data_IF_691556215574
#
_entry.id   IF_691556215574
#
_cell.length_a   1.000
_cell.length_b   1.000
_cell.length_c   1.000
_cell.angle_alpha   90.00
_cell.angle_beta   90.00
_cell.angle_gamma   90.00
#
_symmetry.space_group_name_H-M   'P 1'
#
loop_
_entity.id
_entity.type
_entity.pdbx_description
1 polymer ?
#
# COMPACT_ATOMS: atom_id res chain seq x y z
N UNK A 1 1.42 19.07 -12.49
CA UNK A 1 0.66 17.94 -13.51
C UNK A 1 0.48 16.53 -12.63
N UNK A 2 -0.76 16.19 -13.15
CA UNK A 2 -1.00 14.78 -12.35
C UNK A 2 0.18 14.07 -12.49
N UNK A 3 -0.16 12.57 -11.71
CA UNK A 3 0.93 11.68 -11.39
C UNK A 3 0.29 10.87 -12.58
N UNK A 4 1.35 10.08 -13.72
CA UNK A 4 1.04 8.91 -14.56
C UNK A 4 -0.06 8.10 -14.56
N UNK A 5 -0.88 7.82 -14.97
CA UNK A 5 -1.47 7.39 -15.38
C UNK A 5 -1.80 5.66 -16.49
N UNK A 6 -1.61 4.46 -16.19
CA UNK A 6 -1.97 3.49 -17.52
C UNK A 6 -2.89 2.61 -17.05
N UNK A 7 -3.06 2.31 -18.27
CA UNK A 7 -3.92 0.78 -18.54
C UNK A 7 -3.97 -0.52 -18.21
N UNK A 8 -4.68 -1.19 -17.65
CA UNK A 8 -4.16 -3.03 -17.88
C UNK A 8 -4.56 -3.51 -19.68
N UNK A 9 -3.53 -4.12 -20.05
CA UNK A 9 -3.72 -4.76 -21.24
C UNK A 9 -3.52 -6.23 -21.36
N UNK A 10 -4.60 -6.73 -21.67
CA UNK A 10 -4.84 -8.07 -21.09
C UNK A 10 -4.62 -8.65 -19.98
N UNK A 11 -5.23 -8.13 -18.94
CA UNK A 11 -5.38 -8.46 -17.42
C UNK A 11 -4.19 -7.77 -16.99
N UNK A 12 -3.30 -7.11 -17.29
CA UNK A 12 -1.58 -6.79 -16.81
C UNK A 12 -1.46 -5.50 -17.09
N UNK A 13 -0.57 -5.04 -16.37
CA UNK A 13 -0.03 -3.47 -16.26
C UNK A 13 1.17 -3.50 -17.17
N UNK A 14 1.45 -3.46 -18.11
CA UNK A 14 2.68 -3.53 -19.82
C UNK A 14 3.14 -2.09 -18.93
N UNK A 15 4.47 -3.09 -18.55
CA UNK A 15 5.29 -1.38 -17.56
C UNK A 15 6.40 -1.52 -18.51
N UNK A 16 5.92 -0.15 -19.57
CA UNK A 16 7.10 0.59 -20.65
C UNK A 16 7.96 1.67 -19.81
N UNK A 17 9.03 1.73 -20.96
CA UNK A 17 10.03 2.67 -20.84
C UNK A 17 9.71 3.75 -20.18
N UNK A 18 8.27 4.19 -20.67
CA UNK A 18 7.42 5.53 -19.68
C UNK A 18 7.07 5.74 -18.38
N UNK A 19 6.47 4.10 -18.35
CA UNK A 19 5.95 3.80 -16.89
C UNK A 19 7.49 4.10 -15.87
N UNK A 20 8.22 3.00 -16.23
CA UNK A 20 9.78 3.23 -15.83
C UNK A 20 10.33 4.87 -15.44
N UNK A 21 10.21 5.78 -16.24
CA UNK A 21 10.63 6.79 -16.02
C UNK A 21 9.32 7.69 -15.51
N UNK A 22 8.43 7.40 -15.57
CA UNK A 22 7.69 8.58 -14.60
C UNK A 22 7.82 7.94 -13.66
N UNK A 23 7.98 6.56 -12.81
CA UNK A 23 7.64 6.06 -11.82
C UNK A 23 8.82 6.44 -11.15
N UNK A 24 10.16 6.80 -11.51
CA UNK A 24 12.09 7.37 -10.99
C UNK A 24 11.86 9.18 -11.19
N UNK A 25 10.82 9.40 -11.89
CA UNK A 25 10.82 11.17 -12.02
C UNK A 25 9.75 11.20 -10.75
N UNK A 26 8.86 10.76 -10.72
CA UNK A 26 7.60 11.21 -9.87
C UNK A 26 7.52 10.05 -8.42
N UNK A 27 8.14 9.11 -8.62
CA UNK A 27 7.72 8.33 -7.54
C UNK A 27 6.78 7.44 -7.31
N UNK A 28 5.87 7.51 -7.87
CA UNK A 28 4.53 7.28 -8.15
C UNK A 28 4.16 6.94 -9.80
N UNK A 29 3.36 5.81 -10.00
CA UNK A 29 2.26 5.19 -10.80
C UNK A 29 1.07 5.29 -10.91
N UNK A 30 -0.25 5.59 -11.59
CA UNK A 30 -1.30 5.00 -11.26
C UNK A 30 -1.83 3.99 -12.15
N UNK A 31 -1.97 2.48 -11.80
CA UNK A 31 -3.05 1.76 -12.68
C UNK A 31 -4.31 2.08 -12.61
N UNK A 32 -4.69 2.59 -13.24
CA UNK A 32 -6.78 3.07 -13.25
C UNK A 32 -7.38 2.11 -14.40
N UNK A 33 -8.97 2.16 -13.85
CA UNK A 33 -10.07 1.05 -14.29
C UNK A 33 -10.61 2.12 -15.79
N UNK A 34 -10.31 1.77 -16.28
CA UNK A 34 -10.96 2.14 -17.82
C UNK A 34 -11.42 1.25 -18.49
N UNK A 35 -12.97 1.17 -18.60
CA UNK A 35 -13.63 0.34 -19.19
C UNK A 35 -13.59 -0.83 -17.86
N UNK A 36 -14.24 -0.83 -17.15
CA UNK A 36 -14.13 -1.69 -15.78
C UNK A 36 -12.76 -3.05 -15.65
N UNK A 37 -11.32 -2.30 -16.43
CA UNK A 37 -10.45 -3.35 -16.10
C UNK A 37 -9.28 -2.24 -15.70
N UNK A 38 -10.07 -2.12 -13.98
CA UNK A 38 -8.43 -1.63 -13.10
C UNK A 38 -8.12 -2.68 -12.90
N UNK A 39 -6.40 -2.52 -11.51
CA UNK A 39 -5.93 -3.86 -11.23
C UNK A 39 -7.08 -4.82 -10.85
N UNK A 40 -8.45 -4.82 -10.27
CA UNK A 40 -8.85 -5.65 -9.96
C UNK A 40 -10.53 -5.42 -10.64
N UNK A 41 -11.08 -6.54 -11.52
CA UNK A 41 -12.02 -6.10 -12.15
C UNK A 41 -13.65 -6.12 -10.83
N UNK A 42 -14.77 -5.99 -11.44
CA UNK A 42 -15.94 -6.15 -10.25
C UNK A 42 -15.67 -7.34 -9.70
N UNK A 43 -15.58 -8.45 -10.59
CA UNK A 43 -15.67 -9.62 -10.02
C UNK A 43 -14.70 -9.99 -9.04
N UNK A 44 -13.13 -9.38 -9.53
CA UNK A 44 -12.21 -9.84 -8.68
C UNK A 44 -12.32 -9.10 -7.42
N UNK A 45 -13.09 -7.56 -7.56
CA UNK A 45 -13.33 -6.92 -6.16
C UNK A 45 -14.16 -7.30 -5.54
N UNK A 46 -15.40 -7.65 -5.62
CA UNK A 46 -16.45 -8.69 -4.78
C UNK A 46 -15.87 -10.15 -4.11
N UNK A 47 -14.88 -10.88 -4.67
CA UNK A 47 -14.68 -11.78 -4.02
C UNK A 47 -13.50 -11.05 -3.09
N UNK A 48 -12.27 -9.97 -3.33
CA UNK A 48 -11.98 -9.58 -2.16
C UNK A 48 -12.33 -8.67 -1.23
N UNK A 49 -13.93 -8.21 -1.38
CA UNK A 49 -14.77 -7.44 -0.48
C UNK A 49 -15.09 -8.96 1.02
N UNK A 50 -15.83 -9.76 -0.18
CA UNK A 50 -16.01 -10.76 1.09
C UNK A 50 -15.11 -11.90 1.67
N UNK A 51 -13.69 -11.46 1.42
CA UNK A 51 -12.69 -12.01 1.96
C UNK A 51 -12.44 -10.71 3.38
N UNK A 52 -12.74 -9.55 3.32
CA UNK A 52 -12.24 -8.51 4.02
C UNK A 52 -13.02 -8.12 5.24
N UNK A 53 -14.36 -8.54 4.59
CA UNK A 53 -15.35 -8.38 5.55
C UNK A 53 -15.64 -9.97 6.37
N UNK A 54 -14.90 -10.99 6.47
CA UNK A 54 -14.46 -11.70 7.14
C UNK A 54 -14.82 -11.84 8.62
N UNK A 55 -15.38 -12.30 9.27
CA UNK A 55 -14.68 -12.42 11.21
C UNK A 55 -13.79 -12.41 11.12
N UNK A 56 -13.50 -13.54 10.69
CA UNK A 56 -11.78 -14.58 10.94
C UNK A 56 -11.10 -13.52 10.38
N UNK A 57 -10.77 -12.61 10.13
CA UNK A 57 -9.89 -11.56 9.22
C UNK A 57 -10.03 -10.49 10.31
N UNK A 58 -11.58 -9.95 10.51
CA UNK A 58 -11.40 -8.90 11.15
C UNK A 58 -10.56 -8.33 12.73
N UNK A 59 -11.10 -10.04 13.31
CA UNK A 59 -10.88 -10.22 14.70
C UNK A 59 -8.99 -9.94 15.15
N UNK A 60 -8.62 -9.71 14.04
CA UNK A 60 -7.45 -9.55 13.59
C UNK A 60 -6.78 -7.47 13.93
N UNK A 61 -8.03 -6.98 13.51
CA UNK A 61 -8.12 -5.77 13.49
C UNK A 61 -7.33 -5.18 14.81
N UNK A 62 -6.95 -3.62 14.46
CA UNK A 62 -6.36 -2.75 15.77
C UNK A 62 -6.33 -1.34 15.21
N UNK A 63 -7.14 -0.75 15.95
CA UNK A 63 -6.88 0.76 15.92
C UNK A 63 -5.64 1.55 15.93
N UNK A 64 -4.91 2.90 15.58
CA UNK A 64 -4.18 3.60 15.75
C UNK A 64 -4.87 4.90 15.68
N UNK A 65 -4.92 5.64 17.03
CA UNK A 65 -6.11 6.73 17.05
C UNK A 65 -4.95 8.06 16.37
N UNK A 66 -5.24 9.00 15.98
CA UNK A 66 -4.80 10.29 15.42
C UNK A 66 -4.84 11.01 16.54
N UNK A 67 -4.05 12.34 15.99
CA UNK A 67 -3.88 13.70 16.86
C UNK A 67 -5.72 13.93 17.55
N UNK A 68 -6.57 13.69 16.90
CA UNK A 68 -8.34 14.30 17.32
C UNK A 68 -8.68 13.03 18.07
N UNK A 69 -8.17 11.70 18.08
CA UNK A 69 -8.79 10.67 18.76
C UNK A 69 -9.64 9.94 17.78
N UNK A 70 -9.33 10.18 16.62
CA UNK A 70 -10.18 8.96 15.46
C UNK A 70 -9.24 8.29 15.00
N UNK A 71 -9.76 6.91 14.51
CA UNK A 71 -9.11 5.44 14.57
C UNK A 71 -9.21 4.93 13.32
N UNK A 72 -8.03 5.08 12.27
CA UNK A 72 -8.24 3.94 11.31
C UNK A 72 -8.23 2.98 12.03
N UNK A 73 -8.90 2.05 11.22
CA UNK A 73 -8.59 0.58 11.64
C UNK A 73 -7.48 -0.22 10.17
N UNK A 74 -6.38 -1.13 11.32
CA UNK A 74 -5.73 -1.81 10.08
C UNK A 74 -5.80 -3.59 10.75
N UNK A 75 -5.24 -4.11 9.48
CA UNK A 75 -5.25 -5.48 9.98
C UNK A 75 -4.13 -5.50 9.07
N UNK A 76 -3.14 -6.57 9.84
CA UNK A 76 -1.18 -6.62 8.77
C UNK A 76 -0.93 -7.85 8.97
N UNK A 77 -0.71 -8.24 7.69
CA UNK A 77 -0.15 -10.05 7.57
C UNK A 77 1.21 -10.42 7.06
N UNK A 78 2.22 -10.61 7.45
CA UNK A 78 3.51 -11.03 6.74
C UNK A 78 3.55 -11.73 5.91
N UNK A 79 3.05 -12.46 5.51
CA UNK A 79 2.80 -13.53 4.27
C UNK A 79 1.43 -13.95 3.50
N UNK A 80 1.70 -13.73 2.55
CA UNK A 80 0.46 -13.22 1.58
C UNK A 80 -0.41 -14.22 2.00
N UNK A 81 -0.53 -15.52 2.00
CA UNK A 81 -1.41 -16.73 2.20
C UNK A 81 -2.00 -17.38 1.35
N UNK A 82 -3.14 -18.07 1.12
CA UNK A 82 -3.80 -18.89 -0.09
C UNK A 82 -5.41 -18.11 -0.25
N UNK A 83 -5.80 -17.71 0.48
CA UNK A 83 -7.06 -16.63 -0.12
C UNK A 83 -6.59 -15.82 -1.04
N UNK A 84 -8.13 -14.99 -1.65
CA UNK A 84 -8.12 -14.62 -2.51
C UNK A 84 -6.70 -12.84 -2.50
N UNK A 85 -6.71 -12.45 -0.98
CA UNK A 85 -5.76 -11.43 -1.09
C UNK A 85 -4.42 -11.89 -1.06
N UNK A 86 -4.36 -13.27 -0.58
CA UNK A 86 -2.79 -13.62 -1.27
C UNK A 86 -2.36 -14.10 -2.78
N UNK A 87 -3.57 -14.27 -3.38
CA UNK A 87 -3.79 -14.21 -4.82
C UNK A 87 -3.44 -13.21 -5.50
N UNK A 88 -3.83 -11.88 -4.78
CA UNK A 88 -3.66 -10.58 -5.31
C UNK A 88 -2.26 -10.18 -5.40
N UNK A 89 -1.78 -10.32 -4.08
CA UNK A 89 -0.27 -10.55 -3.71
C UNK A 89 0.66 -11.06 -4.57
N UNK A 90 0.05 -12.20 -5.25
CA UNK A 90 0.77 -13.24 -5.57
C UNK A 90 0.71 -13.00 -6.88
N UNK A 91 -0.48 -12.42 -7.67
CA UNK A 91 -0.58 -12.19 -9.30
C UNK A 91 0.45 -11.43 -10.01
N UNK A 92 0.87 -12.17 -11.23
CA UNK A 92 1.69 -11.16 -12.36
C UNK A 92 1.69 -9.72 -12.39
N UNK A 93 -0.03 -9.33 -12.55
CA UNK A 93 -0.01 -7.82 -12.17
C UNK A 93 0.53 -7.24 -11.33
N UNK A 94 0.46 -7.38 -10.22
CA UNK A 94 1.12 -6.89 -8.77
C UNK A 94 2.32 -7.35 -8.68
N UNK A 95 2.81 -8.86 -8.52
CA UNK A 95 4.30 -8.65 -8.24
C UNK A 95 5.40 -8.10 -9.60
N UNK A 96 5.28 -8.81 -10.98
CA UNK A 96 5.71 -8.94 -11.69
C UNK A 96 5.76 -7.20 -12.11
N UNK A 97 5.05 -6.61 -11.80
CA UNK A 97 5.35 -4.75 -11.87
C UNK A 97 5.85 -4.45 -11.00
N UNK A 98 5.81 -4.89 -9.54
CA UNK A 98 6.59 -4.40 -8.83
C UNK A 98 8.55 -4.92 -8.98
N UNK A 99 8.36 -5.75 -9.40
CA UNK A 99 9.85 -6.74 -10.14
C UNK A 99 10.44 -5.57 -11.21
N UNK A 100 9.37 -5.12 -12.24
CA UNK A 100 9.92 -4.65 -13.31
C UNK A 100 9.90 -3.31 -13.19
N UNK A 101 9.52 -2.76 -12.09
CA UNK A 101 9.37 -1.32 -11.35
C UNK A 101 10.54 -0.85 -10.41
N UNK A 102 10.99 -1.92 -9.92
CA UNK A 102 12.28 -1.89 -8.91
C UNK A 102 13.25 -2.31 -9.36
N UNK A 103 13.24 -3.34 -10.36
CA UNK A 103 14.63 -3.44 -11.74
C UNK A 103 15.24 -4.73 -10.82
N UNK A 104 14.52 -5.89 -10.50
CA UNK A 104 15.06 -7.52 -9.74
C UNK A 104 13.82 -8.44 -8.85
N UNK A 105 14.22 -9.09 -8.99
CA UNK A 105 13.54 -10.24 -8.39
C UNK A 105 12.76 -9.50 -6.72
N UNK A 106 11.48 -9.78 -6.39
CA UNK A 106 10.81 -8.90 -4.91
C UNK A 106 10.48 -10.10 -4.67
N UNK A 107 10.20 -9.95 -3.04
CA UNK A 107 9.26 -10.90 -2.31
C UNK A 107 8.39 -9.72 -1.68
N UNK A 108 6.93 -10.59 -1.34
CA UNK A 108 6.10 -9.74 -0.60
C UNK A 108 6.53 -9.20 1.16
N UNK A 109 6.79 -8.22 1.52
CA UNK A 109 7.11 -8.17 2.84
C UNK A 109 6.00 -7.54 4.05
N UNK A 110 5.53 -7.26 3.61
CA UNK A 110 3.66 -7.43 4.17
C UNK A 110 2.46 -6.96 3.43
N UNK A 111 1.15 -7.07 3.57
CA UNK A 111 0.52 -6.45 3.56
C UNK A 111 -0.42 -5.77 4.46
N UNK A 112 -0.99 -4.94 4.42
CA UNK A 112 -2.01 -4.41 5.42
C UNK A 112 -3.68 -3.53 4.78
N UNK A 113 -4.50 -4.21 5.59
CA UNK A 113 -5.45 -3.74 4.79
C UNK A 113 -6.19 -2.78 6.23
N UNK A 114 -6.25 -1.13 5.32
CA UNK A 114 -6.27 -0.41 6.17
C UNK A 114 -7.89 0.20 5.72
N UNK A 115 -8.53 0.42 6.29
CA UNK A 115 -9.90 0.76 7.12
C UNK A 115 -9.98 2.16 7.54
N UNK A 116 -10.61 3.08 6.73
CA UNK A 116 -11.31 4.19 7.66
C UNK A 116 -12.71 4.28 7.48
N UNK A 117 -13.45 4.45 8.56
CA UNK A 117 -14.80 4.12 8.57
C UNK A 117 -15.52 5.64 8.57
N UNK A 118 -16.61 5.51 8.36
CA UNK A 118 -17.17 6.70 8.43
C UNK A 118 -17.20 7.84 9.11
N UNK A 119 -17.04 8.60 9.41
CA UNK A 119 -16.92 9.88 10.12
C UNK A 119 -15.60 9.68 11.07
N UNK A 120 -15.40 8.66 11.63
CA UNK A 120 -14.34 8.51 12.39
C UNK A 120 -12.73 7.82 12.22
N UNK A 121 -13.12 7.70 10.91
CA UNK A 121 -11.49 6.95 10.15
C UNK A 121 -11.02 8.36 10.29
N UNK A 122 -9.68 8.26 11.09
CA UNK A 122 -8.74 8.57 11.58
C UNK A 122 -7.65 9.17 10.20
N UNK A 123 -6.42 10.49 10.55
CA UNK A 123 -5.83 10.90 10.23
C UNK A 123 -4.72 10.13 10.05
N UNK A 124 -3.88 9.73 8.87
CA UNK A 124 -2.06 9.12 9.18
C UNK A 124 -1.67 10.24 8.76
N UNK A 125 -0.62 10.87 9.19
CA UNK A 125 0.54 11.45 9.61
C UNK A 125 1.47 11.46 8.35
N UNK A 126 1.95 12.81 7.88
CA UNK A 126 3.15 12.63 6.46
C UNK A 126 3.83 11.78 7.21
N UNK A 127 4.20 11.08 6.17
CA UNK A 127 5.11 9.46 6.34
C UNK A 127 6.26 9.27 5.11
N UNK A 128 7.00 8.33 4.95
CA UNK A 128 7.59 7.03 4.40
C UNK A 128 7.63 5.75 4.96
N UNK A 129 7.12 4.85 3.82
CA UNK A 129 7.10 3.40 4.83
C UNK A 129 8.55 2.94 4.87
N UNK A 130 9.07 3.90 4.04
CA UNK A 130 10.93 3.04 4.48
C UNK A 130 11.61 4.14 6.00
N UNK A 131 10.37 4.85 6.24
CA UNK A 131 11.16 5.64 7.27
C UNK A 131 10.90 4.60 9.05
N UNK A 132 9.50 3.46 8.59
CA UNK A 132 9.78 2.45 9.35
C UNK A 132 10.57 1.34 8.93
N UNK A 133 10.16 0.92 7.96
CA UNK A 133 11.61 -0.39 7.68
C UNK A 133 12.70 0.00 7.69
N UNK A 134 13.71 1.26 7.98
CA UNK A 134 15.03 1.59 7.98
C UNK A 134 15.53 0.99 9.46
N UNK A 135 13.98 1.13 10.72
CA UNK A 135 14.24 0.82 11.91
C UNK A 135 14.21 -0.69 12.02
N UNK A 136 13.43 -1.58 10.93
CA UNK A 136 13.26 -2.67 10.99
C UNK A 136 14.40 -4.09 10.00
N UNK A 137 15.45 -2.77 10.13
CA UNK A 137 16.80 -3.46 9.11
C UNK A 137 16.73 -3.66 7.94
N UNK A 138 15.81 -3.01 6.96
CA UNK A 138 16.48 -2.79 5.76
C UNK A 138 17.13 -1.58 5.72
N UNK A 139 18.19 -1.78 5.07
CA UNK A 139 19.61 -1.27 4.61
C UNK A 139 19.38 -0.31 3.61
N UNK A 140 18.71 -0.39 2.63
CA UNK A 140 18.38 0.30 1.47
C UNK A 140 16.74 0.34 1.01
N UNK A 141 16.26 1.79 0.46
CA UNK A 141 15.02 2.17 -0.01
C UNK A 141 15.03 1.39 -1.22
N UNK A 142 14.99 0.36 -1.43
CA UNK A 142 15.00 -1.21 -2.97
C UNK A 142 13.57 -1.47 -2.18
N UNK A 143 12.52 -0.62 -1.88
CA UNK A 143 11.29 -1.29 -1.64
C UNK A 143 9.84 -0.22 -2.15
N UNK A 144 8.47 -0.60 -2.47
CA UNK A 144 7.87 0.12 -2.53
C UNK A 144 6.24 -0.99 -2.42
N UNK A 145 5.18 0.22 -2.33
CA UNK A 145 4.02 -0.59 -2.09
C UNK A 145 2.97 0.02 -3.05
N UNK A 146 2.10 -0.69 -3.08
CA UNK A 146 0.73 -1.05 -3.96
C UNK A 146 -0.15 -0.73 -3.31
N UNK A 147 -1.08 -0.12 -3.08
CA UNK A 147 -2.04 0.89 -2.65
C UNK A 147 -3.39 0.34 -3.82
N UNK A 148 -3.91 -0.51 -3.16
CA UNK A 148 -5.35 -1.20 -3.90
C UNK A 148 -6.04 -0.92 -3.80
N UNK A 149 -7.22 0.32 -3.94
CA UNK A 149 -8.35 0.83 -3.66
C UNK A 149 -9.85 -0.37 -3.65
N UNK A 150 -10.48 -0.69 -2.20
CA UNK A 150 -11.13 -1.51 -2.27
C UNK A 150 -12.54 -0.90 -2.65
N UNK A 151 -12.90 0.32 -2.04
CA UNK A 151 -13.37 1.61 -1.96
C UNK A 151 -13.14 2.53 -3.08
N UNK A 152 -13.97 3.25 -3.55
CA UNK A 152 -13.78 4.88 -4.09
C UNK A 152 -13.49 5.56 -3.30
N UNK A 153 -12.17 6.04 -3.79
CA UNK A 153 -11.31 6.99 -2.66
C UNK A 153 -11.40 8.76 -3.00
N UNK A 154 -11.73 9.26 -2.45
CA UNK A 154 -12.05 10.80 -2.42
C UNK A 154 -11.58 11.49 -1.41
N UNK A 155 -11.62 12.65 -1.83
CA UNK A 155 -10.77 14.38 -0.93
C UNK A 155 -11.74 13.85 0.14
N UNK A 156 -12.96 13.58 0.26
CA UNK A 156 -13.95 13.55 1.88
C UNK A 156 -14.23 12.55 2.47
N UNK A 157 -13.69 11.31 1.86
CA UNK A 157 -12.91 9.90 2.61
C UNK A 157 -11.96 9.65 2.83
N UNK A 158 -10.78 10.64 2.75
CA UNK A 158 -9.88 10.74 2.90
C UNK A 158 -8.52 9.73 2.25
N UNK A 159 -9.32 10.13 0.79
CA UNK A 159 -7.72 9.67 -0.42
C UNK A 159 -6.65 9.81 -0.08
N UNK A 160 -4.96 8.99 -0.46
CA UNK A 160 -4.17 9.10 -0.11
C UNK A 160 -3.66 10.75 -0.68
N UNK A 161 -2.89 11.05 -0.29
CA UNK A 161 -1.84 12.72 -0.03
C UNK A 161 -0.75 12.10 -0.94
N UNK A 162 -0.07 12.85 -1.61
CA UNK A 162 1.65 12.45 -2.06
C UNK A 162 2.30 13.45 -2.59
N UNK A 163 3.52 13.98 -2.13
CA UNK A 163 4.47 14.69 -2.23
C UNK A 163 5.25 14.01 -4.08
N UNK A 164 4.68 14.89 -4.91
CA UNK A 164 5.41 14.24 -5.92
C UNK A 164 6.61 14.30 -6.25
N UNK A 165 8.02 13.35 -6.85
CA UNK A 165 9.04 13.29 -6.72
C UNK A 165 9.54 13.37 -5.17
N UNK A 166 8.78 13.39 -4.20
CA UNK A 166 9.85 13.51 -2.92
C UNK A 166 10.54 12.22 -2.26
N UNK A 167 10.49 11.25 -3.17
CA UNK A 167 11.06 10.18 -3.00
C UNK A 167 12.81 10.52 -3.01
N UNK A 168 13.38 11.75 -4.45
CA UNK A 168 14.09 11.57 -4.41
C UNK A 168 14.66 13.05 -3.35
N UNK A 169 14.30 13.15 -2.22
CA UNK A 169 14.67 14.07 -1.00
C UNK A 169 15.31 12.85 0.01
N UNK A 170 15.04 11.57 -0.43
CA UNK A 170 16.46 10.59 0.45
C UNK A 170 15.12 9.73 1.83
N UNK A 171 15.62 9.44 2.61
CA UNK A 171 15.20 9.18 3.81
C UNK A 171 14.82 10.12 4.90
N UNK A 172 13.61 10.62 5.09
CA UNK A 172 13.34 11.80 6.02
C UNK A 172 13.38 11.03 7.47
N UNK A 173 13.97 11.97 8.30
CA UNK A 173 14.00 11.10 10.02
C UNK A 173 12.43 11.24 10.43
N UNK A 174 11.85 10.04 10.94
CA UNK A 174 10.74 9.95 11.50
C UNK A 174 11.39 9.80 13.18
N UNK A 175 9.98 10.98 13.85
CA UNK A 175 10.51 11.71 15.01
C UNK A 175 8.63 10.69 15.39
N UNK A 176 8.97 10.95 16.67
CA UNK A 176 7.73 10.50 17.39
C UNK A 176 6.55 11.82 17.62
N UNK A 177 5.74 11.71 16.81
CA UNK A 177 4.29 12.75 16.50
C UNK A 177 3.10 12.19 17.34
N UNK A 178 2.70 13.12 18.35
CA UNK A 178 1.63 12.37 19.05
C UNK A 178 0.90 10.88 19.04
N UNK A 179 1.71 10.30 19.07
CA UNK A 179 1.71 8.73 19.68
C UNK A 179 2.00 8.04 18.30
N UNK A 180 1.76 8.67 17.02
CA UNK A 180 2.27 8.08 15.50
C UNK A 180 3.77 8.30 15.31
N UNK A 181 4.51 7.51 14.66
CA UNK A 181 6.29 7.57 14.24
C UNK A 181 5.58 8.44 12.90
N UNK A 182 6.21 9.89 12.32
CA UNK A 182 6.04 10.74 11.24
C UNK A 182 7.01 11.12 10.40
N UNK A 183 7.11 11.66 9.46
CA UNK A 183 8.40 12.31 9.46
C UNK A 183 8.39 13.82 9.87
N UNK A 184 9.87 14.06 9.90
CA UNK A 184 9.60 15.32 10.60
C UNK A 184 9.26 16.95 9.68
N UNK A 185 8.12 16.96 10.75
CA UNK A 185 7.26 18.45 10.28
C UNK A 185 7.99 19.71 9.20
N UNK A 186 9.04 19.76 9.89
CA UNK A 186 9.74 21.09 9.53
C UNK A 186 10.30 20.45 7.59
N UNK A 187 10.85 19.19 7.65
CA UNK A 187 11.62 19.28 7.05
C UNK A 187 10.41 18.86 5.62
N UNK A 188 9.17 18.43 5.94
CA UNK A 188 8.08 18.05 5.22
C UNK A 188 7.50 19.72 4.81
N UNK A 189 7.39 20.62 5.55
CA UNK A 189 6.73 22.13 5.31
C UNK A 189 8.40 22.49 4.23
N UNK A 190 9.02 22.43 4.18
CA UNK A 190 9.78 22.72 2.88
C UNK A 190 10.13 22.13 1.87
N UNK A 191 9.73 20.89 1.77
CA UNK A 191 9.48 19.88 0.79
C UNK A 191 8.15 20.01 -0.30
N UNK A 192 7.47 20.27 0.67
CA UNK A 192 5.94 20.87 0.19
C UNK A 192 5.66 22.64 -0.75
N UNK A 193 6.91 23.04 -0.41
CA UNK A 193 7.30 24.47 -1.05
C UNK A 193 7.94 24.00 -2.78
N UNK A 194 8.01 22.91 -2.49
CA UNK A 194 8.94 22.27 -4.08
C UNK A 194 8.77 21.07 -4.76
N UNK A 195 7.32 20.29 -3.94
CA UNK A 195 7.11 19.37 -4.65
C UNK A 195 5.48 19.65 -4.67
N UNK A 196 4.63 18.82 -5.52
CA UNK A 196 3.62 19.10 -6.03
C UNK A 196 2.66 18.57 -5.24
N UNK A 197 1.71 18.60 -4.67
CA UNK A 197 0.83 17.82 -3.79
C UNK A 197 -0.20 17.26 -4.14
N UNK A 198 -0.24 16.27 -4.78
CA UNK A 198 -1.35 15.25 -5.17
C UNK A 198 -2.70 14.63 -4.57
N UNK A 199 -3.69 14.89 -4.60
CA UNK A 199 -4.42 14.04 -3.84
C UNK A 199 -5.05 13.10 -5.17
N UNK A 200 -4.79 11.38 -4.84
CA UNK A 200 -4.75 10.53 -4.96
C UNK A 200 -5.95 10.11 -5.21
N UNK A 201 -7.19 10.60 -6.23
CA UNK A 201 -8.20 10.26 -6.02
C UNK A 201 -8.82 8.99 -7.28
N UNK A 202 -9.11 7.58 -6.16
CA UNK A 202 -9.45 6.35 -7.38
C UNK A 202 -10.40 5.76 -7.24
N UNK A 203 -10.95 5.16 -8.09
CA UNK A 203 -11.86 4.29 -8.06
C UNK A 203 -11.78 3.45 -7.35
N UNK A 204 -12.50 2.22 -7.22
CA UNK A 204 -12.74 0.90 -6.41
C UNK A 204 -11.86 -0.18 -7.86
N UNK A 205 -11.10 -0.78 -7.68
CA UNK A 205 -10.39 -1.75 -8.22
C UNK A 205 -8.90 -0.76 -9.07
N UNK A 206 -8.45 0.42 -8.36
CA UNK A 206 -7.69 0.92 -9.30
C UNK A 206 -6.55 0.91 -7.94
N UNK A 207 -5.22 1.27 -8.25
CA UNK A 207 -4.28 1.07 -7.85
C UNK A 207 -3.01 2.13 -8.13
N UNK A 208 -2.70 2.40 -6.65
CA UNK A 208 -1.61 3.38 -6.61
C UNK A 208 -0.18 2.35 -6.53
N UNK A 209 1.04 2.34 -7.11
CA UNK A 209 2.30 1.98 -7.41
C UNK A 209 3.19 3.49 -6.45
N UNK A 210 4.02 3.01 -5.32
CA UNK A 210 4.65 4.28 -5.56
C UNK A 210 5.89 4.06 -4.47
N UNK A 211 6.96 4.57 -5.21
CA UNK A 211 8.10 4.23 -4.07
C UNK A 211 8.10 4.53 -2.63
N UNK A 212 9.21 3.82 -1.36
CA UNK A 212 9.00 3.68 -0.22
C UNK A 212 9.14 5.35 0.38
N UNK A 213 9.95 5.77 -0.21
CA UNK A 213 10.37 7.12 -0.23
C UNK A 213 9.49 8.00 -0.31
N UNK A 214 8.59 7.84 -1.19
CA UNK A 214 7.31 9.00 -1.40
C UNK A 214 6.38 9.64 -0.17
N UNK A 215 6.58 10.66 0.10
CA UNK A 215 6.25 11.30 1.21
C UNK A 215 4.83 11.14 0.75
N UNK A 216 4.11 10.79 2.00
CA UNK A 216 2.41 10.44 1.80
C UNK A 216 1.63 10.76 3.38
N UNK A 217 0.46 10.82 3.22
CA UNK A 217 -0.51 11.26 4.23
C UNK A 217 -1.94 11.16 3.81
N UNK A 218 -2.56 10.51 4.59
CA UNK A 218 -4.12 10.82 4.33
C UNK A 218 -4.99 11.39 5.55
N UNK A 219 -5.91 12.44 5.02
CA UNK A 219 -6.60 13.23 5.95
C UNK A 219 -7.75 11.95 6.12
N UNK A 220 -8.59 12.47 7.76
CA UNK A 220 -9.49 11.85 8.18
C UNK A 220 -11.10 11.75 7.09
N UNK A 221 -11.40 10.65 7.56
CA UNK A 221 -12.58 10.43 6.81
C UNK A 221 -14.06 11.37 7.31
N UNK A 222 -14.66 12.20 6.51
CA UNK A 222 -15.44 12.90 7.15
C UNK A 222 -16.95 13.04 6.21
N UNK A 223 -16.96 11.95 5.44
CA UNK A 223 -17.92 11.11 4.74
C UNK A 223 -18.34 10.19 5.60
N UNK A 224 -19.97 9.93 4.53
CA UNK A 224 -20.57 8.96 4.99
C UNK A 224 -20.17 7.39 4.35
N UNK A 225 -19.37 7.59 3.37
CA UNK A 225 -18.85 6.39 2.83
C UNK A 225 -17.60 6.16 3.50
N UNK A 226 -17.46 4.62 3.30
CA UNK A 226 -16.03 3.77 3.88
C UNK A 226 -15.38 4.28 2.93
N UNK A 227 -13.90 3.97 3.50
CA UNK A 227 -12.77 3.72 2.71
C UNK A 227 -11.66 2.82 2.94
N UNK A 228 -12.03 1.59 2.41
CA UNK A 228 -10.78 0.68 2.57
C UNK A 228 -9.84 0.41 1.40
N UNK A 229 -9.08 -0.30 1.92
CA UNK A 229 -7.74 -0.64 0.48
C UNK A 229 -6.88 -1.73 1.10
N UNK A 230 -6.28 -2.77 0.38
CA UNK A 230 -5.07 -3.55 0.05
C UNK A 230 -3.97 -2.94 -0.15
N UNK A 231 -2.63 -2.70 1.15
CA UNK A 231 -1.43 -1.99 0.83
C UNK A 231 -0.69 -2.81 0.75
N UNK A 232 -0.09 -3.60 0.18
CA UNK A 232 1.06 -4.72 -0.58
C UNK A 232 2.58 -3.82 -0.54
N UNK A 233 2.87 -4.05 0.35
CA UNK A 233 5.17 -3.74 0.33
C UNK A 233 5.27 -4.86 -0.14
N UNK A 234 6.27 -4.91 -1.00
CA UNK A 234 7.27 -5.59 -2.00
C UNK A 234 8.30 -4.85 -1.40
N UNK A 235 9.82 -5.71 -1.37
CA UNK A 235 11.32 -5.53 -0.99
C UNK A 235 12.04 -6.30 -2.23
N UNK A 236 13.18 -6.18 -2.62
CA UNK A 236 14.23 -6.49 -3.40
C UNK A 236 14.52 -7.86 -2.49
N UNK A 237 14.66 -9.01 -3.42
CA UNK A 237 15.55 -9.87 -2.86
C UNK A 237 16.78 -9.94 -2.34
N UNK A 238 17.61 -8.75 -2.78
CA UNK A 238 18.98 -8.67 -2.35
C UNK A 238 19.13 -7.62 -0.98
N UNK A 239 17.76 -6.82 -0.88
CA UNK A 239 18.00 -5.59 0.03
C UNK A 239 17.22 -6.34 1.22
N UNK A 240 17.49 -7.68 1.58
CA UNK A 240 16.91 -8.42 2.68
C UNK A 240 17.01 -7.93 4.13
N UNK A 241 16.17 -7.62 5.10
CA UNK A 241 16.66 -6.65 6.49
C UNK A 241 17.43 -8.41 7.43
N UNK A 242 18.50 -7.25 7.90
CA UNK A 242 19.32 -7.96 8.70
C UNK A 242 18.75 -8.10 9.87
N UNK A 243 19.12 -9.47 10.88
CA UNK A 243 18.63 -10.08 11.78
C UNK A 243 17.66 -8.95 12.87
N UNK A 244 16.56 -9.25 12.53
CA UNK A 244 15.31 -8.55 13.69
C UNK A 244 13.89 -9.24 13.79
N UNK A 245 13.22 -9.30 14.73
CA UNK A 245 12.50 -10.38 15.31
C UNK A 245 11.17 -9.66 15.03
N UNK A 246 11.07 -8.39 13.92
CA UNK A 246 9.35 -7.79 14.01
C UNK A 246 8.81 -8.04 12.43
N UNK A 247 9.66 -7.93 11.03
CA UNK A 247 9.15 -8.51 9.97
C UNK A 247 10.00 -9.53 9.42
N UNK A 248 9.22 -9.92 8.23
CA UNK A 248 9.48 -11.25 7.62
C UNK A 248 11.34 -10.98 6.51
N UNK A 249 11.88 -11.92 7.07
CA UNK A 249 12.51 -11.79 5.98
C UNK A 249 12.51 -12.41 4.29
N UNK A 250 13.49 -12.58 4.04
CA UNK A 250 13.01 -12.53 2.50
C UNK A 250 12.65 -14.31 1.96
N UNK A 251 11.74 -14.27 1.69
CA UNK A 251 10.81 -15.61 1.52
C UNK A 251 10.83 -15.60 -0.29
N UNK A 252 11.11 -16.71 -1.06
CA UNK A 252 10.73 -16.62 -2.76
C UNK A 252 9.27 -16.56 -2.89
N UNK A 253 9.17 -15.49 -3.36
CA UNK A 253 7.61 -15.13 -3.89
C UNK A 253 6.91 -16.19 -5.24
N UNK A 254 6.41 -17.52 -4.75
CA UNK A 254 5.53 -17.89 -6.01
C UNK A 254 4.62 -17.33 -6.61
N UNK A 255 4.86 -16.39 -7.54
CA UNK A 255 3.68 -15.86 -8.88
C UNK A 255 2.66 -16.60 -8.91
N UNK A 256 1.58 -16.30 -9.12
CA UNK A 256 0.29 -16.67 -9.53
C UNK A 256 -0.43 -16.29 -11.15
N UNK A 257 -0.77 -16.91 -12.09
CA UNK A 257 -1.28 -16.37 -13.25
C UNK A 257 -2.38 -15.32 -12.52
N UNK A 258 -2.65 -14.13 -13.00
CA UNK A 258 -3.71 -12.94 -12.97
C UNK A 258 -5.55 -13.59 -12.90
N UNK A 259 -5.17 -14.88 -13.86
CA UNK A 259 -6.62 -15.44 -13.71
C UNK A 259 -6.86 -16.12 -12.05
N UNK A 260 -6.16 -16.71 -11.57
CA UNK A 260 -6.18 -16.85 -9.96
C UNK A 260 -6.84 -16.06 -8.85
N UNK A 261 -7.13 -15.15 -9.07
CA UNK A 261 -7.67 -14.26 -8.22
C UNK A 261 -9.10 -14.49 -8.79
N UNK A 262 -9.47 -14.62 -9.91
CA UNK A 262 -10.45 -14.33 -10.25
C UNK A 262 -11.23 -16.25 -9.87
N UNK A 263 -10.31 -17.01 -9.89
CA UNK A 263 -10.79 -18.17 -9.71
C UNK A 263 -10.80 -19.05 -8.68
N UNK A 264 -10.04 -17.89 -7.55
CA UNK A 264 -9.93 -18.60 -6.10
C UNK A 264 -11.35 -18.13 -5.09
N UNK A 265 -11.46 -19.52 -4.86
CA UNK A 265 -12.70 -19.98 -4.01
C UNK A 265 -12.46 -19.67 -2.52
N UNK A 266 -11.24 -19.97 -1.98
CA UNK A 266 -10.48 -19.65 -0.34
C UNK A 266 -10.76 -18.00 -0.40
N UNK A 267 -11.91 -17.81 0.81
CA UNK A 267 -12.24 -16.19 1.51
C UNK A 267 -12.36 -16.51 2.63
N UNK A 268 -11.27 -17.47 3.30
CA UNK A 268 -11.97 -17.94 4.64
C UNK A 268 -10.57 -18.65 5.45
N UNK A 269 -9.95 -19.26 4.89
CA UNK A 269 -8.61 -19.85 5.51
C UNK A 269 -7.42 -19.06 5.10
N UNK A 270 -7.23 -18.45 6.41
CA UNK A 270 -6.16 -17.26 6.55
C UNK A 270 -5.03 -17.95 7.08
N UNK A 271 -4.47 -19.44 6.89
CA UNK A 271 -3.77 -20.55 7.18
C UNK A 271 -2.23 -19.51 6.61
N UNK A 272 -1.24 -19.68 7.13
CA UNK A 272 -0.30 -19.04 6.22
C UNK A 272 -0.17 -17.54 6.32
N UNK A 273 -1.00 -16.75 6.37
CA UNK A 273 -1.12 -15.19 7.19
C UNK A 273 -0.56 -15.00 8.59
N UNK A 274 0.60 -14.85 8.16
CA UNK A 274 1.49 -14.19 10.20
C UNK A 274 1.15 -13.21 10.56
N UNK A 275 -0.44 -13.06 11.34
CA UNK A 275 -1.11 -11.96 11.40
C UNK A 275 0.18 -11.30 13.06
N UNK A 276 0.03 -9.73 12.10
CA UNK A 276 0.78 -8.91 13.64
C UNK A 276 -0.15 -9.00 14.82
N UNK A 277 0.40 -9.95 15.84
CA UNK A 277 -0.30 -9.20 17.59
C UNK A 277 0.19 -8.01 17.92
N UNK A 278 -0.93 -7.07 18.44
CA UNK A 278 0.00 -5.78 18.51
C UNK A 278 0.87 -5.87 19.41
N UNK A 279 1.84 -4.99 19.08
CA UNK A 279 2.88 -4.46 20.10
C UNK A 279 2.95 -3.00 20.46
N UNK A 280 3.00 -2.98 22.09
CA UNK A 280 2.75 -1.53 22.16
C UNK A 280 4.21 -0.42 21.31
N UNK A 281 3.22 0.43 21.44
CA UNK A 281 3.83 2.03 20.66
C UNK A 281 5.69 1.99 21.07
N UNK A 282 6.52 2.44 20.10
CA UNK A 282 7.85 2.60 19.75
C UNK A 282 8.19 4.02 19.35
#
# INVERSE_FOLDING_TARGET
>A
MGIAEYENKDNSLNVTDDAKRHFDEDGCIINRCFDFRGLLSDSELQKVHRTVENPELVKHQYGRPDKKGKEPKLVLWQHPGNDVTGMVARSRKVAETCQELLGGEVYHYHTKLITKEPYIGGTFEWHQDYGYWYKYGCLFPDMMTVFVALDDCNKENGCLQVLKGSHKCGRIDHLIVAEQTGADVERVQEIEKVCDLIHVELKAGDALFFHCNVLHTSSDNTSGNQRRALVIAYNRASNDPGPHEKHPGYTPLHTVENSAIASCENFSDFSGKDFWAKQPQA
#
